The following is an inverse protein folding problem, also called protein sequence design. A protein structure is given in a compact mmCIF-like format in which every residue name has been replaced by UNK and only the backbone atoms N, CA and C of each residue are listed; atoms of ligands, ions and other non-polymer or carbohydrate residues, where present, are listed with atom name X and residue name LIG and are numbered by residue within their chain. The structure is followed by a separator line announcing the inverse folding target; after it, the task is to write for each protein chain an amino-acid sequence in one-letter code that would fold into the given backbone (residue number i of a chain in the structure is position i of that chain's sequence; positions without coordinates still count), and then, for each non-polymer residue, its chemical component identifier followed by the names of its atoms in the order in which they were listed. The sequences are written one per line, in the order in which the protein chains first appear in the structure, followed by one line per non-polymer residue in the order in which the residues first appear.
data_IF_841270586628
#
_entry.id   IF_841270586628
#
_cell.length_a   1.000
_cell.length_b   1.000
_cell.length_c   1.000
_cell.angle_alpha   90.00
_cell.angle_beta   90.00
_cell.angle_gamma   90.00
#
_symmetry.space_group_name_H-M   'P 1'
#
loop_
_entity.id
_entity.type
_entity.pdbx_description
1 polymer ?
#
# COMPACT_ATOMS: atom_id res chain seq x y z
N UNK A 1 -19.10 2.46 6.24
CA UNK A 1 -18.58 1.86 7.56
C UNK A 1 -18.09 2.52 8.11
N UNK A 2 -17.88 2.51 9.61
CA UNK A 2 -16.57 2.82 10.39
C UNK A 2 -15.52 1.86 10.44
N UNK A 3 -14.63 2.80 10.07
CA UNK A 3 -12.95 2.35 10.36
C UNK A 3 -12.99 1.52 10.88
N UNK A 4 -12.25 0.23 11.14
CA UNK A 4 -11.84 -0.82 11.98
C UNK A 4 -10.23 -0.63 12.50
N UNK A 5 -10.21 -0.86 13.64
CA UNK A 5 -8.84 -1.19 14.22
C UNK A 5 -8.74 -1.83 15.17
N UNK A 6 -7.23 -2.92 15.07
CA UNK A 6 -7.11 -3.54 15.48
C UNK A 6 -5.79 -3.31 16.52
N UNK A 7 -6.69 -3.35 17.88
CA UNK A 7 -5.23 -3.07 18.86
C UNK A 7 -4.90 -4.52 19.53
N UNK A 8 -3.09 -4.39 19.74
CA UNK A 8 -2.22 -5.61 19.80
C UNK A 8 -1.43 -5.43 21.05
N UNK A 9 -2.02 -5.84 22.40
CA UNK A 9 -0.82 -5.51 23.33
C UNK A 9 -1.10 -6.25 24.45
N UNK A 10 -0.15 -7.12 25.43
CA UNK A 10 -0.50 -7.98 26.31
C UNK A 10 -1.14 -7.72 27.46
N UNK A 11 -1.04 -6.00 27.45
CA UNK A 11 -1.87 -6.24 28.76
C UNK A 11 -3.17 -5.59 28.44
N UNK A 12 -3.62 -6.11 29.25
CA UNK A 12 -5.60 -5.98 29.45
C UNK A 12 -6.05 -4.82 29.33
N UNK A 13 -5.14 -4.25 30.40
CA UNK A 13 -5.59 -2.61 31.07
C UNK A 13 -5.47 -1.53 29.69
N UNK A 14 -4.38 -1.77 28.85
CA UNK A 14 -4.04 -1.22 27.57
C UNK A 14 -5.41 -1.48 26.71
N UNK A 15 -5.38 -2.83 26.14
CA UNK A 15 -6.42 -3.26 25.24
C UNK A 15 -7.78 -1.93 25.69
N UNK A 16 -8.58 -2.51 27.50
CA UNK A 16 -9.51 -1.90 27.48
C UNK A 16 -9.81 -0.37 27.23
N UNK A 17 -8.65 0.39 27.94
CA UNK A 17 -8.09 1.73 27.59
C UNK A 17 -8.60 1.93 26.09
N UNK A 18 -7.68 1.83 24.97
CA UNK A 18 -7.83 1.83 24.01
C UNK A 18 -8.87 1.40 23.27
N UNK A 19 -9.47 0.62 24.06
CA UNK A 19 -10.79 0.35 23.16
C UNK A 19 -11.86 1.42 23.65
N UNK A 20 -12.36 1.47 24.94
CA UNK A 20 -13.09 2.81 25.26
C UNK A 20 -12.70 3.97 24.71
N UNK A 21 -11.83 4.60 24.60
CA UNK A 21 -11.39 5.95 23.97
C UNK A 21 -11.93 5.78 22.44
N UNK A 22 -11.43 4.82 21.39
CA UNK A 22 -11.43 4.83 20.10
C UNK A 22 -13.03 3.95 19.84
N UNK A 23 -13.72 3.64 20.33
CA UNK A 23 -15.06 3.30 20.19
C UNK A 23 -16.24 4.40 20.28
N UNK A 24 -15.15 5.36 21.29
CA UNK A 24 -15.99 7.07 21.84
C UNK A 24 -16.03 7.49 20.80
N UNK A 25 -14.59 7.73 19.78
CA UNK A 25 -14.61 8.93 18.91
C UNK A 25 -15.09 7.38 17.76
N UNK A 26 -15.78 6.78 17.59
CA UNK A 26 -16.90 6.10 16.35
C UNK A 26 -15.59 4.91 15.56
N UNK A 27 -14.60 4.35 16.18
CA UNK A 27 -14.31 2.96 15.45
C UNK A 27 -14.47 1.88 15.90
N UNK A 28 -14.47 1.09 14.56
CA UNK A 28 -15.07 -0.53 15.28
C UNK A 28 -13.30 -0.68 15.83
N UNK A 29 -13.77 -1.38 17.09
CA UNK A 29 -12.36 -1.42 17.85
C UNK A 29 -12.40 -3.39 18.09
N UNK A 30 -11.15 -3.81 17.26
CA UNK A 30 -10.91 -5.29 17.83
C UNK A 30 -9.81 -5.35 18.40
N UNK A 31 -10.05 -6.18 19.11
CA UNK A 31 -8.47 -6.69 20.02
C UNK A 31 -7.70 -7.60 20.24
N UNK A 32 -6.87 -7.69 20.51
CA UNK A 32 -5.60 -8.97 20.41
C UNK A 32 -4.76 -9.32 21.59
N UNK A 33 -4.81 -10.18 22.15
CA UNK A 33 -3.85 -10.09 23.77
C UNK A 33 -2.33 -11.16 23.32
N UNK A 34 -2.06 -11.04 22.22
CA UNK A 34 -0.83 -11.54 21.13
C UNK A 34 -0.58 -11.09 19.82
N UNK A 35 0.27 -11.64 19.33
CA UNK A 35 0.82 -11.55 17.66
C UNK A 35 0.12 -13.04 16.89
N UNK A 36 -0.30 -14.15 17.96
CA UNK A 36 -1.06 -14.47 17.13
C UNK A 36 -2.39 -14.66 16.66
N UNK A 37 -3.16 -14.24 17.92
CA UNK A 37 -4.50 -13.92 17.58
C UNK A 37 -4.89 -12.59 16.78
N UNK A 38 -3.72 -11.83 16.20
CA UNK A 38 -4.05 -10.63 15.89
C UNK A 38 -3.88 -11.22 14.50
N UNK A 39 -2.74 -12.01 14.13
CA UNK A 39 -2.64 -12.71 12.90
C UNK A 39 -4.13 -13.34 12.30
N UNK A 40 -4.95 -13.87 13.29
CA UNK A 40 -5.79 -14.81 12.74
C UNK A 40 -7.23 -13.39 12.79
N UNK A 41 -7.28 -12.82 13.65
CA UNK A 41 -8.22 -11.64 13.74
C UNK A 41 -7.86 -10.83 11.96
N UNK A 42 -7.30 -10.39 11.70
CA UNK A 42 -6.64 -9.46 10.28
C UNK A 42 -7.00 -10.88 9.31
N UNK A 43 -6.60 -11.93 9.47
CA UNK A 43 -7.26 -12.88 7.94
C UNK A 43 -8.71 -12.95 8.11
N UNK A 44 -9.58 -13.09 9.20
CA UNK A 44 -10.93 -13.68 9.44
C UNK A 44 -11.70 -12.04 9.28
N UNK A 45 -11.05 -10.83 9.71
CA UNK A 45 -12.00 -9.56 10.07
C UNK A 45 -11.29 -8.59 9.03
N UNK A 46 -10.20 -8.63 8.38
CA UNK A 46 -9.47 -7.89 7.73
C UNK A 46 -9.65 -5.94 8.28
N UNK A 47 -8.94 -5.82 9.02
CA UNK A 47 -9.00 -4.60 9.76
C UNK A 47 -8.39 -3.50 9.01
N UNK A 48 -8.47 -1.80 8.82
CA UNK A 48 -8.22 -0.95 8.47
C UNK A 48 -6.82 -0.35 8.60
N UNK A 49 -6.21 -0.78 10.33
CA UNK A 49 -5.53 -0.70 10.82
C UNK A 49 -5.02 -1.32 12.41
N UNK A 50 -4.08 -1.38 11.93
CA UNK A 50 -3.57 -2.20 13.45
C UNK A 50 -2.27 -1.44 14.27
N UNK A 51 -2.84 -0.95 15.48
CA UNK A 51 -2.30 -0.61 16.72
C UNK A 51 -1.15 -1.94 17.28
N UNK A 52 -0.13 -2.01 17.15
CA UNK A 52 0.99 -2.96 17.63
C UNK A 52 1.67 -2.79 18.64
N UNK A 53 1.99 -3.27 20.00
CA UNK A 53 2.97 -3.12 20.39
C UNK A 53 4.14 -3.76 20.13
N UNK A 54 5.00 -4.00 20.26
CA UNK A 54 6.71 -4.64 20.22
C UNK A 54 6.92 -5.41 21.46
N UNK A 55 6.45 -5.10 23.02
CA UNK A 55 7.17 -5.80 23.63
C UNK A 55 6.01 -7.09 23.62
N UNK A 56 5.37 -7.96 23.29
CA UNK A 56 4.74 -9.18 23.77
C UNK A 56 5.21 -10.56 24.28
N UNK A 57 4.97 -11.37 24.93
CA UNK A 57 5.05 -12.26 25.36
C UNK A 57 5.26 -13.66 24.21
N UNK A 58 5.80 -14.53 23.38
CA UNK A 58 5.76 -15.10 22.57
C UNK A 58 6.57 -14.35 21.55
N UNK A 59 5.21 -14.42 20.63
CA UNK A 59 5.89 -13.64 18.92
C UNK A 59 5.86 -12.09 19.58
N UNK A 60 7.11 -11.42 19.29
CA UNK A 60 7.53 -10.37 19.45
C UNK A 60 5.83 -9.54 18.33
N UNK A 61 6.01 -8.05 18.87
CA UNK A 61 5.55 -7.35 17.83
C UNK A 61 6.47 -6.96 16.42
N UNK A 62 7.98 -6.97 16.73
CA UNK A 62 8.36 -7.15 15.40
C UNK A 62 8.33 -8.43 14.32
N UNK A 63 7.89 -9.43 15.02
CA UNK A 63 7.77 -10.66 14.08
C UNK A 63 6.37 -10.26 14.17
N UNK A 64 5.74 -9.89 14.70
CA UNK A 64 4.69 -9.80 13.98
C UNK A 64 3.81 -8.78 12.85
N UNK A 65 4.44 -7.72 13.08
CA UNK A 65 4.91 -6.98 11.74
C UNK A 65 5.26 -7.62 10.55
N UNK A 66 6.39 -8.15 10.85
CA UNK A 66 6.97 -8.64 9.53
C UNK A 66 5.62 -9.46 8.89
N UNK A 67 5.13 -10.56 9.48
CA UNK A 67 3.96 -11.37 8.97
C UNK A 67 3.05 -10.42 8.60
N UNK A 68 2.51 -9.59 9.17
CA UNK A 68 1.41 -8.79 8.62
C UNK A 68 1.90 -8.41 7.02
N UNK A 69 3.01 -7.34 7.34
CA UNK A 69 3.72 -6.93 6.12
C UNK A 69 3.99 -7.89 4.79
N UNK A 70 3.89 -9.28 5.57
CA UNK A 70 4.01 -10.46 4.10
C UNK A 70 2.95 -10.57 3.04
N UNK A 71 2.11 -10.66 4.20
CA UNK A 71 0.78 -11.40 3.88
C UNK A 71 -0.33 -9.94 3.39
N UNK A 72 0.12 -9.00 3.84
CA UNK A 72 -0.62 -7.68 3.87
C UNK A 72 -0.15 -6.56 3.49
N UNK A 73 0.58 -6.38 2.73
CA UNK A 73 1.37 -5.47 2.09
C UNK A 73 1.29 -4.07 2.22
N UNK A 74 0.12 -3.25 2.39
CA UNK A 74 -0.70 -2.20 2.23
C UNK A 74 -1.77 -2.22 3.25
N UNK A 75 -1.66 -3.55 4.48
CA UNK A 75 -2.37 -2.46 5.30
C UNK A 75 -1.01 -1.95 6.54
N UNK A 76 -1.99 -0.81 7.10
CA UNK A 76 -0.90 0.04 7.69
C UNK A 76 -1.07 -0.12 9.33
N UNK A 77 0.25 -0.10 9.95
CA UNK A 77 0.81 -0.26 11.25
C UNK A 77 1.31 0.24 12.00
N UNK A 78 0.64 0.84 13.07
CA UNK A 78 1.42 1.86 13.49
C UNK A 78 1.82 1.04 15.30
N UNK A 79 3.16 1.65 14.98
CA UNK A 79 3.52 0.71 16.57
C UNK A 79 3.38 1.23 17.57
N UNK A 80 3.44 0.57 18.85
CA UNK A 80 3.18 1.33 20.00
C UNK A 80 4.07 1.02 21.06
N UNK A 81 5.12 1.65 21.67
CA UNK A 81 5.87 0.58 23.22
C UNK A 81 6.38 1.78 23.75
N UNK A 82 6.44 1.23 25.05
CA UNK A 82 7.32 2.48 26.36
C UNK A 82 8.75 1.83 26.79
N UNK A 83 9.41 1.30 25.63
CA UNK A 83 10.93 0.56 25.92
C UNK A 83 11.37 0.91 24.26
N UNK A 84 11.00 2.04 23.57
CA UNK A 84 11.51 2.16 22.55
C UNK A 84 12.58 2.79 22.66
N UNK A 85 13.86 2.01 21.79
CA UNK A 85 15.12 3.20 21.59
C UNK A 85 14.51 3.96 19.87
N UNK A 86 15.50 5.22 19.91
CA UNK A 86 15.73 4.99 18.33
C UNK A 86 15.89 4.42 16.97
N UNK A 87 16.39 3.48 17.40
CA UNK A 87 17.04 1.93 16.65
C UNK A 87 15.49 1.19 16.65
N UNK A 88 15.13 0.84 17.13
CA UNK A 88 13.89 0.34 17.05
C UNK A 88 12.74 0.84 16.54
N UNK A 89 12.35 2.21 16.08
CA UNK A 89 11.24 2.81 15.97
C UNK A 89 11.92 2.58 14.62
N UNK A 90 13.25 3.38 14.39
CA UNK A 90 13.68 3.10 12.55
C UNK A 90 13.84 1.59 12.63
N UNK A 91 14.09 0.43 12.85
CA UNK A 91 13.95 -0.96 12.50
C UNK A 91 12.59 -0.99 12.24
N UNK A 92 11.72 -0.52 13.38
CA UNK A 92 10.01 -1.03 12.52
C UNK A 92 9.52 -0.03 10.87
N UNK A 93 9.71 1.02 11.16
CA UNK A 93 9.72 1.99 9.98
C UNK A 93 10.57 0.97 8.83
N UNK A 94 11.72 0.67 8.86
CA UNK A 94 12.54 0.03 7.97
C UNK A 94 11.59 -1.22 7.41
N UNK A 95 10.84 -1.91 8.07
CA UNK A 95 9.88 -3.35 7.79
C UNK A 95 8.68 -2.75 7.96
N UNK A 96 8.20 -1.45 7.79
CA UNK A 96 6.97 -1.13 6.89
C UNK A 96 6.04 -0.85 7.77
N UNK A 97 6.50 -0.42 8.81
CA UNK A 97 5.41 0.00 9.70
C UNK A 97 5.27 1.44 9.42
N UNK A 98 3.82 2.38 9.32
CA UNK A 98 3.50 3.05 9.08
C UNK A 98 4.08 4.99 9.64
N UNK A 99 3.75 4.45 11.17
CA UNK A 99 4.40 5.23 12.23
C UNK A 99 5.11 4.78 13.95
N UNK A 100 5.24 5.22 14.85
CA UNK A 100 6.10 4.80 15.81
C UNK A 100 4.88 5.77 16.99
N UNK A 101 4.52 5.44 17.85
CA UNK A 101 4.28 5.83 19.48
C UNK A 101 4.94 5.62 20.40
N UNK A 102 5.50 6.37 21.35
CA UNK A 102 5.81 6.01 21.97
C UNK A 102 5.15 5.95 23.39
N UNK A 103 5.36 5.21 24.31
CA UNK A 103 4.75 4.98 25.67
C UNK A 103 5.47 6.14 26.69
N UNK A 104 4.10 7.11 27.59
CA UNK A 104 3.08 6.99 27.73
C UNK A 104 2.35 7.73 26.09
N UNK A 105 1.02 6.80 26.19
CA UNK A 105 0.11 7.30 25.13
C UNK A 105 -0.62 8.43 25.48
N UNK A 106 -1.03 9.14 24.64
CA UNK A 106 -1.79 10.57 24.96
C UNK A 106 -3.00 10.27 23.42
N UNK A 107 -3.64 10.13 24.33
CA UNK A 107 -5.31 9.88 22.91
C UNK A 107 -5.22 10.96 21.84
N UNK A 108 -5.13 12.07 22.19
CA UNK A 108 -4.55 13.03 20.95
C UNK A 108 -3.44 12.33 19.98
N UNK A 109 -2.31 12.21 20.34
CA UNK A 109 -1.30 11.26 19.55
C UNK A 109 -1.66 10.27 19.04
N UNK A 110 -2.39 8.75 19.90
CA UNK A 110 -3.41 8.19 19.02
C UNK A 110 -4.08 8.66 17.58
N UNK A 111 -4.84 8.95 18.68
CA UNK A 111 -5.74 9.65 17.28
C UNK A 111 -5.71 10.53 15.71
N UNK A 112 -3.90 11.41 16.64
CA UNK A 112 -3.46 12.06 15.16
C UNK A 112 -2.33 10.90 14.35
N UNK A 113 -2.28 9.86 14.73
CA UNK A 113 -1.57 8.71 14.48
C UNK A 113 -2.66 7.50 13.27
N UNK A 114 -3.84 7.37 13.96
CA UNK A 114 -5.04 6.77 13.46
C UNK A 114 -5.43 7.92 12.10
N UNK A 115 -5.37 8.92 12.14
CA UNK A 115 -6.06 9.55 11.24
C UNK A 115 -5.24 9.38 9.85
N UNK A 116 -3.85 9.55 10.27
CA UNK A 116 -3.00 10.10 9.27
C UNK A 116 -2.93 8.82 8.52
N UNK A 117 -2.91 7.42 9.24
CA UNK A 117 -2.47 6.34 8.73
C UNK A 117 -3.90 5.62 7.72
N UNK A 118 -4.73 6.36 8.12
CA UNK A 118 -5.78 5.62 7.33
C UNK A 118 -5.91 6.65 6.37
N UNK A 119 -5.85 8.14 6.43
CA UNK A 119 -5.76 9.20 5.13
C UNK A 119 -4.48 8.90 4.27
N UNK A 120 -3.63 8.26 4.90
CA UNK A 120 -2.36 7.40 3.60
C UNK A 120 -2.78 6.27 3.07
N UNK A 121 -3.31 5.59 3.89
CA UNK A 121 -4.50 4.44 3.12
C UNK A 121 -5.39 4.08 2.10
N UNK A 122 -6.03 5.44 2.21
CA UNK A 122 -7.14 5.63 0.95
C UNK A 122 -6.16 6.54 -0.04
N UNK A 123 -5.09 7.33 0.17
CA UNK A 123 -4.69 8.08 -0.66
C UNK A 123 -4.14 6.90 -1.73
N UNK A 124 -3.33 6.18 -1.13
CA UNK A 124 -2.59 5.14 -1.88
C UNK A 124 -3.09 4.53 -2.94
N UNK A 125 -4.67 4.34 -1.91
CA UNK A 125 -5.64 3.19 -3.00
C UNK A 125 -6.45 3.90 -4.00
N UNK A 126 -6.77 5.25 -3.81
CA UNK A 126 -7.19 5.94 -4.74
C UNK A 126 -6.21 6.00 -6.01
N UNK A 127 -4.84 6.31 -5.39
CA UNK A 127 -3.77 6.54 -6.36
C UNK A 127 -3.32 5.23 -7.43
N UNK A 128 -3.42 3.90 -6.88
CA UNK A 128 -3.53 2.42 -7.43
C UNK A 128 -4.81 2.81 -8.45
N UNK A 129 -5.92 2.90 -7.90
CA UNK A 129 -6.66 2.68 -8.36
C UNK A 129 -7.21 3.73 -9.86
N UNK A 130 -6.58 4.77 -9.68
CA UNK A 130 -5.85 5.70 -11.04
C UNK A 130 -5.43 4.69 -11.83
N UNK A 131 -4.18 4.58 -11.49
CA UNK A 131 -2.98 3.58 -12.24
C UNK A 131 -3.65 2.70 -12.82
N UNK A 132 -4.23 1.80 -12.24
CA UNK A 132 -4.84 0.50 -13.06
C UNK A 132 -6.04 0.68 -14.04
N UNK A 133 -6.54 2.30 -13.57
CA UNK A 133 -7.30 2.92 -14.92
C UNK A 133 -6.85 3.47 -16.10
N UNK A 134 -5.90 4.00 -15.87
CA UNK A 134 -5.04 4.80 -16.64
C UNK A 134 -4.18 3.33 -17.98
N UNK A 135 -3.83 2.32 -16.83
CA UNK A 135 -3.33 1.18 -17.61
C UNK A 135 -4.25 0.31 -18.43
N UNK A 136 -5.81 0.50 -18.09
CA UNK A 136 -6.92 -0.16 -18.74
C UNK A 136 -7.55 0.43 -19.94
N UNK A 137 -7.41 1.77 -20.13
CA UNK A 137 -7.53 2.65 -21.03
C UNK A 137 -6.23 2.30 -21.97
N UNK A 138 -5.02 2.00 -21.60
CA UNK A 138 -3.79 1.98 -22.59
C UNK A 138 -3.52 0.54 -23.02
N UNK A 139 -4.31 -0.69 -22.89
CA UNK A 139 -4.29 -1.88 -23.64
C UNK A 139 -5.06 -1.84 -25.56
N UNK A 140 -3.67 -2.16 -25.86
CA UNK A 140 -4.47 -2.54 -27.24
C UNK A 140 -5.52 -3.76 -27.27
N UNK A 141 -6.51 -3.15 -27.92
CA UNK A 141 -7.33 -4.31 -27.93
C UNK A 141 -7.99 -4.39 -29.13
N UNK A 142 -8.02 -5.93 -29.54
CA UNK A 142 -8.26 -6.26 -30.67
C UNK A 142 -7.24 -8.10 -31.43
N UNK A 143 -7.95 -8.45 -32.51
CA UNK A 143 -7.69 -9.54 -32.57
C UNK A 143 -7.45 -10.19 -33.94
N UNK A 144 -7.44 -8.67 -34.79
CA UNK A 144 -6.92 -9.32 -36.03
C UNK A 144 -5.64 -9.40 -36.24
N UNK A 145 -5.28 -9.82 -37.52
CA UNK A 145 -3.72 -10.54 -37.83
C UNK A 145 -2.98 -8.93 -38.16
N UNK A 146 -3.34 -8.21 -38.44
CA UNK A 146 -2.24 -7.09 -38.38
C UNK A 146 -2.05 -6.13 -37.00
N UNK A 147 -3.07 -6.05 -36.21
CA UNK A 147 -2.98 -5.99 -34.87
C UNK A 147 -1.86 -7.35 -33.79
N UNK A 148 -2.40 -8.10 -34.39
CA UNK A 148 -0.89 -9.48 -33.65
C UNK A 148 -0.02 -9.54 -34.13
N UNK A 149 0.73 -8.74 -35.51
CA UNK A 149 1.72 -8.75 -35.89
C UNK A 149 2.34 -7.38 -35.35
N UNK A 150 1.63 -6.43 -35.14
CA UNK A 150 2.04 -5.18 -34.47
C UNK A 150 2.23 -5.17 -32.86
N UNK A 151 1.37 -6.55 -31.88
CA UNK A 151 2.07 -6.74 -30.64
C UNK A 151 3.19 -7.70 -30.24
N UNK A 152 3.43 -8.43 -32.08
CA UNK A 152 4.75 -9.03 -31.78
C UNK A 152 6.15 -8.31 -31.71
N UNK A 153 6.03 -7.12 -32.75
CA UNK A 153 6.83 -6.50 -32.98
C UNK A 153 7.14 -5.45 -31.73
N UNK A 154 5.91 -5.11 -30.93
CA UNK A 154 6.10 -4.60 -29.43
C UNK A 154 6.49 -5.02 -28.72
N UNK A 155 6.61 -6.05 -28.42
CA UNK A 155 7.49 -7.46 -27.58
C UNK A 155 8.62 -7.54 -27.71
N UNK A 156 9.31 -7.57 -29.15
CA UNK A 156 10.43 -7.25 -29.76
C UNK A 156 11.33 -6.83 -29.24
N UNK A 157 10.31 -5.21 -29.28
CA UNK A 157 11.18 -3.83 -29.28
C UNK A 157 11.49 -3.29 -27.91
N UNK A 158 10.34 -3.54 -27.06
CA UNK A 158 10.06 -3.26 -25.39
C UNK A 158 11.29 -3.44 -24.85
N UNK A 159 11.75 -4.21 -24.80
CA UNK A 159 12.99 -4.48 -23.70
C UNK A 159 14.64 -4.16 -24.17
N UNK A 160 14.49 -3.51 -25.49
CA UNK A 160 15.80 -3.11 -25.55
C UNK A 160 15.92 -0.97 -25.91
N UNK A 161 17.08 -0.49 -25.78
CA UNK A 161 17.33 0.54 -25.15
C UNK A 161 17.23 1.72 -27.11
N UNK A 162 16.38 0.76 -27.60
CA UNK A 162 16.83 1.43 -29.39
C UNK A 162 15.62 2.52 -29.37
N UNK A 163 15.98 3.57 -30.38
CA UNK A 163 14.63 4.76 -30.66
C UNK A 163 13.61 3.60 -31.20
N UNK A 164 12.31 3.95 -31.23
CA UNK A 164 11.29 3.28 -31.94
C UNK A 164 10.54 4.61 -32.64
N UNK A 165 10.36 4.67 -33.71
CA UNK A 165 9.38 5.29 -34.51
C UNK A 165 8.27 4.78 -34.66
N UNK A 166 7.19 5.75 -34.43
CA UNK A 166 5.69 4.68 -34.49
C UNK A 166 4.83 5.47 -35.90
N UNK A 167 4.54 4.98 -36.87
CA UNK A 167 4.04 5.88 -37.92
C UNK A 167 2.44 4.79 -38.19
N UNK A 168 2.10 5.87 -38.67
CA UNK A 168 0.18 5.53 -38.88
C UNK A 168 -1.06 6.35 -39.08
N UNK A 169 -2.14 6.29 -39.37
CA UNK A 169 -2.71 7.62 -39.81
C UNK A 169 -3.28 8.56 -38.38
N UNK A 170 -3.78 9.65 -38.55
CA UNK A 170 -4.55 10.20 -37.33
C UNK A 170 -5.61 9.22 -36.82
N UNK A 171 -5.40 9.19 -35.75
CA UNK A 171 -6.55 8.23 -34.58
C UNK A 171 -6.07 7.13 -34.61
N UNK A 172 -4.91 6.24 -35.46
CA UNK A 172 -4.72 4.91 -35.32
C UNK A 172 -3.81 4.12 -33.61
N UNK A 173 -4.01 5.08 -32.91
CA UNK A 173 -3.89 4.80 -31.63
C UNK A 173 -2.38 4.86 -31.38
N UNK A 174 -1.38 5.43 -32.24
CA UNK A 174 0.26 5.93 -31.84
C UNK A 174 0.17 5.79 -30.38
N UNK A 175 -0.34 6.66 -29.92
CA UNK A 175 -0.16 6.96 -28.38
C UNK A 175 -0.30 5.37 -27.67
N UNK A 176 -1.07 4.92 -27.90
CA UNK A 176 -1.09 3.24 -27.43
C UNK A 176 0.03 2.58 -27.50
N UNK A 177 0.69 2.46 -28.85
CA UNK A 177 1.77 1.81 -29.02
C UNK A 177 2.96 2.09 -28.31
N UNK A 178 3.21 3.75 -28.21
CA UNK A 178 3.98 4.19 -27.34
C UNK A 178 3.74 3.46 -26.01
N UNK A 179 3.15 3.98 -24.83
CA UNK A 179 2.48 3.83 -24.14
C UNK A 179 2.63 2.16 -23.27
N UNK A 180 2.30 1.44 -24.69
CA UNK A 180 2.31 -0.32 -24.32
C UNK A 180 4.16 -0.60 -24.85
N UNK A 181 4.92 0.07 -25.18
CA UNK A 181 6.53 0.45 -25.56
C UNK A 181 6.94 -0.10 -23.99
N UNK A 182 6.79 1.03 -23.05
CA UNK A 182 7.38 2.05 -22.15
C UNK A 182 6.85 0.31 -21.20
N UNK A 183 5.45 0.23 -21.18
CA UNK A 183 5.19 -1.06 -20.35
C UNK A 183 5.74 -1.95 -20.04
N UNK A 184 6.12 -2.46 -20.96
CA UNK A 184 7.05 -4.09 -21.53
C UNK A 184 8.42 -3.71 -21.34
N UNK A 185 8.84 -2.51 -21.41
CA UNK A 185 10.03 -2.13 -21.14
C UNK A 185 10.82 -2.67 -19.86
N UNK A 186 12.13 -2.82 -20.00
CA UNK A 186 13.02 -2.43 -18.91
C UNK A 186 13.02 -0.73 -18.04
N UNK A 187 11.99 0.20 -18.60
CA UNK A 187 11.65 1.12 -17.29
C UNK A 187 10.32 1.50 -17.48
N UNK A 188 9.28 0.40 -17.60
CA UNK A 188 8.07 0.75 -17.10
C UNK A 188 7.91 1.68 -15.80
N UNK A 189 8.24 1.09 -14.97
CA UNK A 189 8.13 1.77 -13.49
C UNK A 189 8.86 3.56 -13.36
N UNK A 190 9.56 3.38 -14.64
CA UNK A 190 9.84 5.49 -14.62
C UNK A 190 8.85 6.17 -15.48
N UNK A 191 8.93 7.69 -14.98
CA UNK A 191 7.67 8.12 -16.25
C UNK A 191 7.77 8.10 -17.81
N UNK A 192 6.84 7.86 -18.06
CA UNK A 192 6.61 8.47 -19.68
C UNK A 192 5.99 10.03 -19.48
N UNK A 193 7.11 10.77 -20.36
CA UNK A 193 6.80 12.02 -20.74
C UNK A 193 6.15 12.12 -22.22
N UNK A 194 5.16 12.60 -22.33
CA UNK A 194 4.40 13.08 -23.37
C UNK A 194 4.59 14.19 -24.08
N UNK A 195 5.10 14.91 -25.43
CA UNK A 195 5.34 15.98 -25.71
C UNK A 195 4.78 16.29 -26.76
N UNK A 196 3.72 16.69 -27.06
CA UNK A 196 2.99 17.06 -27.89
C UNK A 196 3.36 17.98 -29.06
N UNK A 197 4.55 17.98 -30.24
CA UNK A 197 4.86 19.06 -31.05
C UNK A 197 4.10 19.74 -31.87
N UNK A 198 2.80 19.32 -32.34
CA UNK A 198 1.97 19.91 -32.99
C UNK A 198 1.53 21.23 -32.40
N UNK A 199 1.39 20.99 -30.94
CA UNK A 199 0.81 21.97 -29.71
C UNK A 199 1.77 23.18 -28.95
N UNK A 200 2.92 23.04 -29.67
CA UNK A 200 3.38 24.25 -29.19
C UNK A 200 4.22 25.08 -30.61
#
# INVERSE_FOLDING_TARGET
MLPSVLVVDDEPSILRSLHGVLADEGYDVLTAPNGYEALKIIEEESPDLVLLDIWMPGMDGIETLKEIKKNNPFLQVVIISGHGTIETAVRATKLGAYDFIEKPLSIEKVMVAINNALKYQRIEEENRLLKRRMLGKSRFTGGSPPVKALQQQVAVVAPTDAWVLIAGENGAGKELVARTIHQMSNRAEYRLVEVNCAAI
#
